data_IF_423285366632
#
_entry.id   IF_423285366632
#
_cell.length_a   1.000
_cell.length_b   1.000
_cell.length_c   1.000
_cell.angle_alpha   90.00
_cell.angle_beta   90.00
_cell.angle_gamma   90.00
#
_symmetry.space_group_name_H-M   'P 1'
#
loop_
_entity.id
_entity.type
_entity.pdbx_description
1 polymer ?
#
# COMPACT_ATOMS: atom_id res chain seq x y z
N UNK A 1 12.24 5.65 28.86
CA UNK A 1 10.57 5.73 28.73
C UNK A 1 11.09 7.56 29.36
N UNK A 2 10.90 8.64 28.62
CA UNK A 2 10.35 9.84 28.75
C UNK A 2 9.23 10.48 28.30
N UNK A 3 8.45 10.53 29.00
CA UNK A 3 6.60 10.74 28.56
C UNK A 3 6.59 12.32 28.68
N UNK A 4 8.11 13.15 28.56
CA UNK A 4 7.55 14.45 29.11
C UNK A 4 7.73 15.85 27.90
N UNK A 5 7.58 15.02 26.28
CA UNK A 5 7.29 15.86 25.26
C UNK A 5 6.90 15.15 24.03
N UNK A 6 5.74 14.57 24.81
CA UNK A 6 4.78 14.41 23.59
C UNK A 6 4.40 15.77 22.92
N UNK A 7 4.83 16.17 21.96
CA UNK A 7 4.31 17.69 21.41
C UNK A 7 3.09 17.12 20.52
N UNK A 8 2.02 18.49 21.07
CA UNK A 8 0.57 18.30 20.63
C UNK A 8 0.15 17.66 19.61
N UNK A 9 1.13 17.66 17.95
CA UNK A 9 1.25 17.26 16.80
C UNK A 9 1.09 15.38 16.95
N UNK A 10 2.30 15.32 17.76
CA UNK A 10 2.16 13.77 17.86
C UNK A 10 0.89 12.79 18.41
N UNK A 11 0.27 13.67 19.89
CA UNK A 11 -1.22 12.64 20.13
C UNK A 11 -2.15 13.36 19.36
N UNK A 12 -2.43 14.34 18.28
CA UNK A 12 -3.82 14.89 17.26
C UNK A 12 -3.14 13.18 16.62
N UNK A 13 -2.02 13.22 15.76
CA UNK A 13 -1.82 12.26 14.90
C UNK A 13 -2.41 10.84 15.16
N UNK A 14 -1.71 10.52 16.13
CA UNK A 14 -1.53 9.58 16.69
C UNK A 14 -3.63 8.99 17.09
N UNK A 15 -4.09 10.37 17.77
CA UNK A 15 -5.92 9.76 17.77
C UNK A 15 -6.20 9.96 16.76
N UNK A 16 -5.72 10.18 15.71
CA UNK A 16 -6.67 10.20 14.12
C UNK A 16 -6.24 9.15 13.63
N UNK A 17 -4.62 8.68 13.18
CA UNK A 17 -4.64 7.21 12.77
C UNK A 17 -5.24 6.29 13.41
N UNK A 18 -5.98 5.96 14.51
CA UNK A 18 -6.55 5.03 15.62
C UNK A 18 -8.16 5.41 14.75
N UNK A 19 -8.44 7.14 14.88
CA UNK A 19 -9.63 6.77 14.22
C UNK A 19 -10.00 6.21 12.80
N UNK A 20 -9.35 6.35 11.95
CA UNK A 20 -9.08 5.72 10.56
C UNK A 20 -8.67 4.64 10.12
N UNK A 21 -8.00 4.04 11.17
CA UNK A 21 -8.14 2.46 10.82
C UNK A 21 -9.48 2.28 11.55
N UNK A 22 -9.77 2.64 12.93
CA UNK A 22 -11.22 2.12 13.44
C UNK A 22 -12.21 1.95 12.40
N UNK A 23 -12.56 2.87 11.23
CA UNK A 23 -13.53 3.55 10.48
C UNK A 23 -12.89 2.33 9.65
N UNK A 24 -11.72 2.59 8.97
CA UNK A 24 -11.35 1.47 7.75
C UNK A 24 -11.94 0.04 8.13
N UNK A 25 -12.19 -0.67 9.07
CA UNK A 25 -12.04 -1.88 10.33
C UNK A 25 -14.01 -2.05 10.25
N UNK A 26 -14.50 -0.97 10.50
CA UNK A 26 -15.57 -0.84 10.41
C UNK A 26 -16.48 -0.95 9.60
N UNK A 27 -16.19 -0.23 8.57
CA UNK A 27 -16.81 -0.23 6.80
C UNK A 27 -16.17 -1.61 6.21
N UNK A 28 -15.06 -2.03 6.51
CA UNK A 28 -14.72 -3.54 6.17
C UNK A 28 -15.92 -4.73 6.75
N UNK A 29 -15.95 -4.49 8.25
CA UNK A 29 -16.62 -5.74 8.75
C UNK A 29 -18.41 -5.13 8.33
N UNK A 30 -18.63 -4.20 7.65
CA UNK A 30 -20.06 -4.03 7.20
C UNK A 30 -20.29 -4.25 5.76
N UNK A 31 -19.17 -4.76 5.07
CA UNK A 31 -19.19 -5.63 3.72
C UNK A 31 -19.92 -4.51 3.11
N UNK A 32 -19.53 -2.88 2.83
CA UNK A 32 -19.98 -2.06 1.95
C UNK A 32 -19.50 -2.47 0.62
N UNK A 33 -20.13 -1.96 -0.14
CA UNK A 33 -19.56 -2.76 -1.56
C UNK A 33 -18.51 -2.09 -2.24
N UNK A 34 -17.34 -2.46 -2.46
CA UNK A 34 -16.01 -2.35 -2.81
C UNK A 34 -14.98 -1.91 -1.98
N UNK A 35 -14.88 -2.50 -0.55
CA UNK A 35 -14.10 -2.22 0.52
C UNK A 35 -13.45 -3.90 -0.22
N UNK A 36 -12.40 -3.90 -0.64
CA UNK A 36 -11.63 -5.33 -0.70
C UNK A 36 -10.60 -5.47 0.00
N UNK A 37 -9.86 -6.83 1.02
CA UNK A 37 -8.72 -6.77 1.63
C UNK A 37 -7.95 -5.79 1.27
N UNK A 38 -7.86 -5.74 -0.37
CA UNK A 38 -6.29 -5.23 0.15
C UNK A 38 -6.23 -3.44 0.31
N UNK A 39 -7.86 -2.42 -0.13
CA UNK A 39 -7.58 -1.30 0.80
C UNK A 39 -8.26 -1.50 2.23
N UNK A 40 -8.16 -2.37 3.08
CA UNK A 40 -7.98 -2.37 4.45
C UNK A 40 -6.44 -2.68 4.93
N UNK A 41 -5.41 -3.44 4.29
CA UNK A 41 -4.19 -3.86 4.49
C UNK A 41 -3.56 -2.13 4.21
N UNK A 42 -3.55 -1.79 2.69
CA UNK A 42 -2.84 -0.38 2.18
C UNK A 42 -3.73 0.60 2.98
N UNK A 43 -4.66 0.93 4.08
CA UNK A 43 -5.11 1.82 5.05
C UNK A 43 -4.09 1.56 6.07
N UNK A 44 -4.48 0.51 6.64
CA UNK A 44 -3.18 0.20 8.21
C UNK A 44 -1.96 -0.09 7.68
N UNK A 45 -1.67 -0.33 6.42
CA UNK A 45 -0.04 -0.09 6.60
C UNK A 45 0.32 1.59 6.19
N UNK A 46 -0.34 2.67 6.13
CA UNK A 46 -0.33 4.25 5.42
C UNK A 46 -0.67 4.45 6.69
N UNK A 47 -1.48 4.48 7.83
CA UNK A 47 -1.97 5.06 8.97
C UNK A 47 -1.24 4.08 10.34
N UNK A 48 -0.77 2.71 10.17
CA UNK A 48 0.06 2.13 11.07
C UNK A 48 1.61 2.74 10.97
N UNK A 49 1.86 3.20 9.41
CA UNK A 49 2.77 3.64 9.24
C UNK A 49 3.47 5.21 9.76
N UNK A 50 2.19 6.22 9.35
CA UNK A 50 2.26 7.24 10.08
C UNK A 50 2.07 7.10 11.82
N UNK A 51 1.81 6.07 12.10
CA UNK A 51 1.87 5.93 13.91
C UNK A 51 3.69 5.90 14.03
N UNK A 52 3.88 4.97 13.64
CA UNK A 52 5.32 4.30 13.65
C UNK A 52 6.71 5.62 13.37
N UNK A 53 6.00 6.44 12.94
CA UNK A 53 6.46 7.69 12.28
C UNK A 53 7.00 8.87 13.51
N UNK A 54 5.39 8.87 13.74
CA UNK A 54 5.47 9.44 15.58
C UNK A 54 5.83 8.92 16.62
N UNK A 55 5.81 7.88 17.00
CA UNK A 55 6.73 7.38 18.02
C UNK A 55 8.11 7.07 18.28
N UNK A 56 8.75 7.02 16.92
CA UNK A 56 9.94 6.57 16.61
C UNK A 56 10.66 7.69 15.90
N UNK A 57 10.70 8.94 16.23
CA UNK A 57 11.17 10.21 14.80
C UNK A 57 12.66 9.86 15.15
N UNK A 58 12.88 9.54 16.67
CA UNK A 58 14.76 9.42 15.73
C UNK A 58 15.24 8.28 15.10
N UNK A 59 14.14 7.20 15.18
CA UNK A 59 14.33 5.73 14.09
C UNK A 59 13.72 6.48 12.63
N UNK A 60 13.53 7.37 12.54
CA UNK A 60 12.72 8.04 11.15
C UNK A 60 13.99 8.99 11.13
N UNK A 61 14.36 9.66 11.78
CA UNK A 61 15.50 10.53 11.40
C UNK A 61 16.71 9.62 10.62
N UNK A 62 17.01 8.98 11.56
CA UNK A 62 18.10 8.10 11.53
C UNK A 62 18.07 7.03 9.90
N UNK A 63 16.76 6.38 9.88
CA UNK A 63 16.58 5.77 8.24
C UNK A 63 16.34 7.06 7.09
N UNK A 64 16.03 8.18 7.15
CA UNK A 64 16.31 9.47 6.52
C UNK A 64 17.44 9.20 6.38
N UNK A 65 18.44 9.31 6.99
CA UNK A 65 19.94 9.96 7.53
C UNK A 65 20.46 8.48 6.67
N UNK A 66 20.15 7.24 7.02
CA UNK A 66 20.96 6.10 6.30
C UNK A 66 20.62 5.97 4.58
N UNK A 67 19.41 6.45 4.50
CA UNK A 67 18.76 6.14 2.83
C UNK A 67 19.41 7.26 2.33
N UNK A 68 20.14 8.66 3.16
CA UNK A 68 20.66 9.44 2.44
C UNK A 68 19.76 10.68 2.61
N UNK A 69 18.33 10.45 3.13
CA UNK A 69 17.56 11.68 3.12
C UNK A 69 18.06 12.72 4.09
N UNK A 70 19.37 13.74 3.71
CA UNK A 70 19.47 14.47 4.06
C UNK A 70 19.21 15.99 3.21
N UNK A 71 18.46 16.47 2.74
CA UNK A 71 18.33 17.98 1.76
C UNK A 71 17.25 17.74 0.72
N UNK A 72 17.00 18.42 0.40
CA UNK A 72 16.11 18.77 -1.00
C UNK A 72 16.36 17.88 -2.50
N UNK A 73 17.56 17.64 -2.75
CA UNK A 73 17.82 16.45 -3.77
C UNK A 73 17.33 15.12 -3.56
N UNK A 74 17.36 14.72 -2.82
CA UNK A 74 16.97 12.92 -1.98
C UNK A 74 15.36 12.69 -2.02
N UNK A 75 14.99 14.04 -1.72
CA UNK A 75 13.37 13.69 -1.75
C UNK A 75 12.65 13.39 -3.29
N UNK A 76 13.35 13.75 -4.15
CA UNK A 76 13.23 13.70 -5.94
C UNK A 76 14.09 11.98 -5.88
N UNK A 77 14.82 11.77 -5.81
CA UNK A 77 15.06 10.38 -5.81
C UNK A 77 14.62 9.50 -4.73
N UNK A 78 14.02 9.82 -3.85
CA UNK A 78 13.28 9.06 -3.09
C UNK A 78 11.50 8.60 -3.49
N UNK A 79 11.17 10.15 -4.50
CA UNK A 79 9.98 10.22 -5.26
C UNK A 79 9.98 9.46 -6.13
N UNK A 80 11.36 9.59 -6.87
CA UNK A 80 11.32 8.63 -7.89
C UNK A 80 11.56 7.19 -7.76
N UNK A 81 12.08 6.70 -6.84
CA UNK A 81 12.18 5.40 -6.60
C UNK A 81 10.93 4.76 -5.85
N UNK A 82 10.06 5.34 -5.19
CA UNK A 82 8.78 4.77 -4.80
C UNK A 82 7.79 5.10 -6.22
N UNK A 83 8.17 5.78 -7.12
CA UNK A 83 7.46 6.10 -7.98
C UNK A 83 7.71 4.89 -9.21
N UNK A 84 9.13 4.01 -9.73
CA UNK A 84 9.26 2.84 -9.62
C UNK A 84 8.63 1.61 -8.79
N UNK A 85 8.93 1.78 -7.60
CA UNK A 85 8.54 0.47 -7.16
C UNK A 85 6.52 0.70 -7.85
N UNK A 86 6.31 1.70 -7.94
CA UNK A 86 4.46 1.92 -7.87
C UNK A 86 4.05 1.33 -9.43
N UNK A 87 5.20 1.72 -10.36
CA UNK A 87 5.21 1.23 -11.66
C UNK A 87 5.84 -0.43 -11.72
N UNK A 88 6.60 -0.91 -11.11
CA UNK A 88 7.21 -2.20 -11.72
C UNK A 88 5.47 -3.15 -10.51
N UNK A 89 4.56 -2.90 -9.70
CA UNK A 89 3.55 -3.25 -9.04
C UNK A 89 2.57 -3.22 -9.86
N UNK A 90 2.69 -1.93 -10.85
CA UNK A 90 1.29 -2.05 -12.11
C UNK A 90 1.56 -2.53 -13.54
N UNK A 91 2.79 -3.19 -13.88
CA UNK A 91 3.04 -3.94 -14.56
C UNK A 91 3.54 -5.23 -14.36
N UNK A 92 3.19 -5.70 -12.93
CA UNK A 92 3.04 -7.06 -12.51
C UNK A 92 1.85 -7.27 -12.53
N UNK A 93 0.19 -6.73 -12.37
CA UNK A 93 -0.78 -6.58 -12.43
C UNK A 93 -1.23 -6.37 -13.71
N UNK A 94 -0.52 -5.95 -14.72
CA UNK A 94 -0.85 -6.40 -15.73
C UNK A 94 -0.31 -7.76 -16.61
N UNK A 95 0.87 -7.66 -16.17
CA UNK A 95 1.31 -9.53 -16.51
C UNK A 95 0.12 -10.95 -15.67
N UNK A 96 0.08 -10.21 -14.81
CA UNK A 96 -1.17 -11.00 -14.17
C UNK A 96 -2.87 -11.47 -15.07
N UNK A 97 -3.12 -10.15 -15.64
CA UNK A 97 -4.27 -10.17 -16.31
C UNK A 97 -3.81 -10.43 -18.02
N UNK A 98 -2.75 -10.58 -18.34
CA UNK A 98 -2.08 -10.87 -19.65
C UNK A 98 -2.26 -12.82 -19.49
N UNK A 99 -1.89 -13.17 -18.66
CA UNK A 99 -1.34 -14.58 -18.24
C UNK A 99 -2.75 -15.24 -18.15
N UNK A 100 -3.92 -14.68 -17.34
CA UNK A 100 -5.06 -15.04 -17.17
C UNK A 100 -6.04 -14.76 -18.80
N UNK A 101 -5.62 -14.08 -19.26
CA UNK A 101 -6.47 -13.59 -20.72
C UNK A 101 -5.95 -14.76 -21.84
N UNK A 102 -4.85 -15.17 -21.57
CA UNK A 102 -4.15 -15.90 -22.73
C UNK A 102 -4.50 -17.20 -22.11
N UNK A 103 -5.03 -17.53 -20.97
CA UNK A 103 -5.17 -18.74 -20.52
C UNK A 103 -6.89 -19.16 -20.82
N UNK A 104 -7.55 -18.28 -20.76
CA UNK A 104 -8.71 -18.18 -21.40
C UNK A 104 -8.97 -18.48 -22.91
N UNK A 105 -8.17 -17.74 -23.56
CA UNK A 105 -8.07 -17.60 -24.77
C UNK A 105 -7.55 -18.79 -25.44
N UNK A 106 -6.88 -19.62 -24.60
CA UNK A 106 -6.14 -20.91 -25.37
C UNK A 106 -7.60 -22.06 -25.06
N UNK A 107 -8.19 -21.92 -23.65
CA UNK A 107 -9.07 -22.83 -23.28
C UNK A 107 -10.21 -22.38 -24.39
N UNK A 108 -10.83 -21.29 -24.58
CA UNK A 108 -11.87 -21.10 -25.30
C UNK A 108 -11.47 -21.92 -27.08
N UNK A 109 -10.47 -21.86 -27.11
CA UNK A 109 -9.93 -22.51 -28.42
C UNK A 109 -9.73 -23.88 -28.61
N UNK A 110 -9.45 -24.45 -27.49
CA UNK A 110 -9.58 -25.65 -27.60
C UNK A 110 -10.74 -26.57 -27.46
N UNK A 111 -11.76 -25.59 -26.63
CA UNK A 111 -13.25 -26.22 -26.63
C UNK A 111 -13.99 -25.96 -28.04
N UNK A 112 -13.70 -25.05 -28.75
CA UNK A 112 -14.13 -24.40 -30.25
C UNK A 112 -13.67 -25.94 -31.44
N UNK A 113 -12.36 -26.40 -30.82
CA UNK A 113 -11.94 -27.54 -31.91
C UNK A 113 -12.38 -28.76 -31.58
N UNK A 114 -12.92 -29.29 -30.43
CA UNK A 114 -13.54 -30.34 -30.20
C UNK A 114 -15.17 -30.40 -30.50
N UNK A 115 -15.35 -29.30 -30.88
CA UNK A 115 -16.85 -28.99 -31.07
C UNK A 115 -16.85 -29.21 -32.60
N UNK A 116 -16.35 -28.84 -33.75
CA UNK A 116 -15.74 -29.10 -35.05
C UNK A 116 -15.43 -30.35 -35.59
N UNK A 117 -15.66 -31.56 -34.26
CA UNK A 117 -14.85 -32.56 -34.79
C UNK A 117 -15.80 -33.99 -34.75
N UNK A 118 -17.36 -33.51 -34.08
CA UNK A 118 -18.63 -34.01 -34.05
C UNK A 118 -19.52 -33.05 -34.54
#
# INVERSE_FOLDING_TARGET
MTFSNLYLYQIVVIIVSVIMIFQGFQRFAKRESGQTIFKLLLRIAVWGGMVGVVIFPKFTYQLAHSIGITGNINAVILTGFLLVFLMIFKLLSAIERLEQNISELTRKDSLKEIKKED
#
